data_IF_549346673945
#
_entry.id   IF_549346673945
#
_cell.length_a   1.000
_cell.length_b   1.000
_cell.length_c   1.000
_cell.angle_alpha   90.00
_cell.angle_beta   90.00
_cell.angle_gamma   90.00
#
_symmetry.space_group_name_H-M   'P 1'
#
loop_
_entity.id
_entity.type
_entity.pdbx_description
1 polymer ?
#
# COMPACT_ATOMS: atom_id res chain seq x y z
N UNK A 1 -17.88 -13.58 13.03
CA UNK A 1 -17.36 -13.18 12.34
C UNK A 1 -18.68 -13.39 10.90
N UNK A 2 -18.54 -11.49 10.40
CA UNK A 2 -19.42 -11.85 8.92
C UNK A 2 -18.70 -11.76 7.82
N UNK A 3 -19.05 -11.62 6.99
CA UNK A 3 -18.59 -11.50 5.62
C UNK A 3 -17.97 -10.55 5.42
N UNK A 4 -17.96 -9.22 5.77
CA UNK A 4 -17.38 -8.13 5.88
C UNK A 4 -15.88 -8.08 6.82
N UNK A 5 -16.33 -8.49 8.15
CA UNK A 5 -14.64 -8.72 8.73
C UNK A 5 -13.99 -9.62 8.27
N UNK A 6 -14.43 -10.90 7.64
CA UNK A 6 -13.02 -11.54 6.63
C UNK A 6 -12.82 -10.77 5.76
N UNK A 7 -13.76 -10.46 4.69
CA UNK A 7 -13.25 -9.63 3.49
C UNK A 7 -12.04 -8.43 4.13
N UNK A 8 -12.62 -7.90 5.12
CA UNK A 8 -11.25 -6.55 5.57
C UNK A 8 -9.91 -6.97 6.13
N UNK A 9 -10.11 -8.18 6.69
CA UNK A 9 -9.31 -8.83 7.05
C UNK A 9 -7.97 -9.80 6.37
N UNK A 10 -8.80 -10.24 5.40
CA UNK A 10 -8.25 -10.80 4.25
C UNK A 10 -7.49 -9.72 3.26
N UNK A 11 -8.24 -8.40 2.83
CA UNK A 11 -7.60 -7.69 2.22
C UNK A 11 -5.97 -7.33 2.92
N UNK A 12 -6.77 -6.91 4.21
CA UNK A 12 -5.40 -6.08 4.65
C UNK A 12 -4.10 -7.34 5.03
N UNK A 13 -5.05 -8.48 4.98
CA UNK A 13 -3.47 -9.73 4.88
C UNK A 13 -2.42 -9.52 3.50
N UNK A 14 -3.33 -9.20 2.10
CA UNK A 14 -3.01 -9.25 1.21
C UNK A 14 -1.95 -8.24 0.75
N UNK A 15 -2.33 -6.91 1.35
CA UNK A 15 -1.99 -5.83 1.45
C UNK A 15 -0.52 -5.90 2.27
N UNK A 16 -0.30 -6.48 3.01
CA UNK A 16 0.74 -6.56 3.80
C UNK A 16 0.48 -5.55 5.04
N UNK A 17 -0.47 -5.52 5.50
CA UNK A 17 -0.92 -4.32 6.49
C UNK A 17 -0.72 -5.42 7.53
N UNK A 18 -0.95 -6.46 7.28
CA UNK A 18 -0.58 -7.19 9.15
C UNK A 18 0.80 -7.73 8.94
N UNK A 19 0.81 -7.80 10.43
CA UNK A 19 2.12 -7.77 11.39
C UNK A 19 2.72 -9.22 10.92
N UNK A 20 4.08 -9.65 10.26
CA UNK A 20 4.37 -10.60 10.57
C UNK A 20 3.98 -12.20 11.95
N UNK A 21 2.95 -12.83 11.86
CA UNK A 21 2.21 -13.71 13.14
C UNK A 21 0.94 -13.60 12.85
N UNK A 22 0.40 -12.18 12.46
CA UNK A 22 -0.96 -12.05 12.09
C UNK A 22 -1.73 -12.87 11.30
N UNK A 23 -1.66 -14.14 11.14
CA UNK A 23 -2.41 -14.88 10.36
C UNK A 23 -3.50 -14.70 10.55
N UNK A 24 -4.28 -14.71 9.16
CA UNK A 24 -6.02 -15.20 9.44
C UNK A 24 -5.95 -16.21 10.69
N UNK A 25 -6.00 -16.05 11.53
CA UNK A 25 -6.60 -16.85 12.46
C UNK A 25 -7.35 -17.65 12.47
N UNK A 26 -7.74 -19.16 13.41
CA UNK A 26 -8.65 -20.02 12.99
C UNK A 26 -10.34 -19.69 12.75
N UNK A 27 -10.46 -18.38 13.33
CA UNK A 27 -11.74 -18.06 12.61
C UNK A 27 -12.30 -17.81 11.36
N UNK A 28 -11.22 -17.30 10.85
CA UNK A 28 -11.23 -16.74 9.09
C UNK A 28 -11.03 -17.90 8.76
N UNK A 29 -10.21 -18.83 9.11
CA UNK A 29 -10.52 -20.21 7.75
C UNK A 29 -11.52 -20.90 8.25
N UNK A 30 -12.08 -21.25 9.26
CA UNK A 30 -13.15 -21.83 9.57
C UNK A 30 -14.44 -21.20 8.69
N UNK A 31 -14.55 -19.62 8.62
CA UNK A 31 -15.24 -18.94 8.05
C UNK A 31 -15.67 -19.37 6.39
N UNK A 32 -13.88 -19.53 6.06
CA UNK A 32 -13.57 -19.32 5.17
C UNK A 32 -14.15 -21.14 4.07
N UNK A 33 -14.04 -21.99 4.95
CA UNK A 33 -14.34 -23.57 4.76
C UNK A 33 -16.16 -23.46 4.76
N UNK A 34 -16.74 -22.41 5.44
CA UNK A 34 -17.87 -22.47 5.25
C UNK A 34 -19.09 -21.52 4.56
N UNK A 35 -18.33 -20.74 3.86
CA UNK A 35 -18.88 -19.45 3.26
C UNK A 35 -18.25 -19.40 1.73
N UNK A 36 -18.86 -19.93 0.76
CA UNK A 36 -18.55 -19.97 -0.40
C UNK A 36 -18.24 -18.79 -1.17
N UNK A 37 -19.07 -17.66 -1.03
CA UNK A 37 -18.86 -16.70 -1.63
C UNK A 37 -17.21 -15.82 -0.75
N UNK A 38 -17.01 -15.89 0.13
CA UNK A 38 -15.79 -15.24 1.30
C UNK A 38 -14.62 -16.03 0.21
N UNK A 39 -14.50 -17.76 -0.02
CA UNK A 39 -13.79 -18.40 -0.56
C UNK A 39 -13.24 -17.85 -2.22
N UNK A 40 -14.75 -17.84 -3.01
CA UNK A 40 -14.38 -17.48 -4.32
C UNK A 40 -13.77 -16.40 -4.37
N UNK A 41 -14.43 -15.56 -3.53
CA UNK A 41 -14.03 -13.86 -3.41
C UNK A 41 -12.46 -13.94 -3.25
N UNK A 42 -11.83 -14.53 -1.91
CA UNK A 42 -10.46 -14.47 -1.60
C UNK A 42 -9.68 -14.86 -2.88
N UNK A 43 -9.58 -16.13 -3.37
CA UNK A 43 -9.09 -16.90 -4.69
C UNK A 43 -9.25 -15.60 -5.78
N UNK A 44 -10.28 -15.43 -6.05
CA UNK A 44 -10.07 -14.00 -7.33
C UNK A 44 -9.23 -12.53 -6.53
N UNK A 45 -9.30 -12.74 -5.46
CA UNK A 45 -8.11 -11.62 -5.06
C UNK A 45 -6.66 -12.22 -4.66
N UNK A 46 -6.85 -13.06 -4.89
CA UNK A 46 -5.31 -13.73 -4.87
C UNK A 46 -4.92 -13.69 -6.32
N UNK A 47 -5.28 -14.25 -6.75
CA UNK A 47 -5.36 -14.38 -8.73
C UNK A 47 -5.18 -12.92 -9.62
N UNK A 48 -5.91 -11.92 -8.99
CA UNK A 48 -5.85 -10.43 -9.24
C UNK A 48 -4.21 -9.83 -8.62
N UNK A 49 -3.84 -9.85 -7.30
CA UNK A 49 -2.53 -9.81 -7.01
C UNK A 49 -1.25 -10.41 -7.82
N UNK A 50 -1.64 -11.54 -7.83
CA UNK A 50 -0.46 -12.70 -9.30
C UNK A 50 -0.38 -11.77 -10.59
N UNK A 51 -1.61 -11.50 -11.08
CA UNK A 51 -1.54 -10.74 -12.15
C UNK A 51 -1.09 -9.15 -12.33
N UNK A 52 -1.98 -8.42 -10.91
CA UNK A 52 -0.96 -7.32 -10.84
C UNK A 52 0.67 -7.32 -10.76
N UNK A 53 1.03 -8.20 -9.82
CA UNK A 53 3.17 -8.54 -9.72
C UNK A 53 3.31 -9.23 -11.18
N UNK A 54 2.42 -9.56 -11.52
CA UNK A 54 3.27 -9.96 -12.94
C UNK A 54 3.49 -8.90 -14.17
N UNK A 55 2.64 -8.01 -14.33
CA UNK A 55 2.74 -7.16 -14.97
C UNK A 55 3.58 -6.00 -15.01
N UNK A 56 3.69 -6.20 -16.66
CA UNK A 56 4.76 -4.93 -16.90
C UNK A 56 4.66 -3.43 -16.34
N UNK A 57 5.90 -3.41 -15.77
CA UNK A 57 6.00 -2.48 -14.79
C UNK A 57 5.53 -1.02 -15.83
N UNK A 58 5.05 0.42 -15.23
CA UNK A 58 4.74 1.24 -16.41
C UNK A 58 5.87 1.70 -17.45
N UNK A 59 5.19 2.15 -18.42
CA UNK A 59 6.13 2.31 -19.61
C UNK A 59 7.45 3.41 -19.69
N UNK A 60 8.34 3.08 -20.21
CA UNK A 60 9.70 4.14 -20.13
C UNK A 60 9.18 5.62 -20.01
N UNK A 61 8.28 6.25 -20.82
CA UNK A 61 8.07 7.39 -20.70
C UNK A 61 6.64 7.58 -19.40
N UNK A 62 6.19 6.87 -19.26
CA UNK A 62 5.06 7.38 -17.34
C UNK A 62 6.81 7.32 -16.65
N UNK A 63 7.88 5.97 -16.57
CA UNK A 63 8.63 6.07 -15.91
C UNK A 63 9.77 7.45 -15.48
N UNK A 64 9.70 7.87 -16.71
CA UNK A 64 10.72 9.41 -17.15
C UNK A 64 9.50 10.56 -16.62
N UNK A 65 8.24 10.55 -16.53
CA UNK A 65 7.38 11.27 -16.22
C UNK A 65 7.21 11.63 -14.53
N UNK A 66 7.51 10.34 -14.00
CA UNK A 66 7.39 10.17 -12.69
C UNK A 66 8.71 10.65 -11.91
N UNK A 67 10.01 10.40 -12.52
CA UNK A 67 10.83 10.76 -12.23
C UNK A 67 11.52 12.14 -12.33
N UNK A 68 10.88 13.04 -13.22
CA UNK A 68 10.78 14.28 -13.39
C UNK A 68 9.89 14.95 -12.60
N UNK A 69 8.99 14.58 -12.41
CA UNK A 69 7.90 14.98 -10.89
C UNK A 69 7.82 14.79 -9.50
N UNK A 70 9.47 14.03 -9.23
CA UNK A 70 9.96 13.58 -8.15
C UNK A 70 10.78 14.69 -8.08
N UNK A 71 11.84 14.38 -9.09
CA UNK A 71 12.80 15.90 -8.91
C UNK A 71 12.42 17.23 -8.47
N UNK A 72 11.16 17.83 -9.34
CA UNK A 72 10.73 18.90 -8.99
C UNK A 72 9.91 18.99 -7.82
N UNK A 73 9.55 18.26 -7.56
CA UNK A 73 8.89 17.86 -5.88
C UNK A 73 9.65 18.41 -4.92
N UNK A 74 11.35 17.33 -4.68
CA UNK A 74 11.90 17.59 -3.99
C UNK A 74 13.03 18.85 -4.21
N UNK A 75 12.76 19.63 -5.64
CA UNK A 75 13.56 21.01 -5.24
C UNK A 75 12.67 22.16 -4.95
N UNK A 76 11.48 21.97 -4.95
CA UNK A 76 10.54 22.74 -4.29
C UNK A 76 10.61 22.72 -2.49
N UNK A 77 11.02 21.38 -2.14
CA UNK A 77 10.93 21.07 -0.71
C UNK A 77 12.39 21.90 -0.23
N UNK A 78 13.68 21.46 -0.77
CA UNK A 78 14.26 22.39 -1.09
C UNK A 78 14.62 23.60 -0.44
N UNK A 79 14.13 24.26 -1.52
CA UNK A 79 13.59 25.87 -1.47
C UNK A 79 13.26 26.10 -0.31
N UNK A 80 11.71 25.75 0.15
CA UNK A 80 11.10 25.99 1.33
C UNK A 80 11.63 25.83 2.65
N UNK A 81 12.71 24.65 2.65
CA UNK A 81 13.18 24.28 3.81
C UNK A 81 14.77 25.70 3.83
N UNK A 82 15.21 25.90 2.86
CA UNK A 82 16.49 27.04 3.66
C UNK A 82 15.94 28.34 3.79
N UNK A 83 14.59 28.87 3.08
CA UNK A 83 13.69 29.78 3.28
C UNK A 83 13.51 29.95 5.03
N UNK A 84 13.40 28.85 5.80
CA UNK A 84 13.12 29.15 6.94
C UNK A 84 14.24 28.97 7.88
N UNK A 85 15.71 28.88 7.71
CA UNK A 85 16.36 28.93 8.48
C UNK A 85 17.65 30.30 8.96
N UNK A 86 16.50 31.45 8.60
CA UNK A 86 17.44 32.46 8.82
C UNK A 86 16.80 33.92 9.61
N UNK A 87 16.96 33.63 10.96
CA UNK A 87 16.17 34.74 11.47
C UNK A 87 16.91 33.98 12.83
N UNK A 88 17.77 34.87 13.78
CA UNK A 88 18.05 35.00 14.92
C UNK A 88 19.20 34.53 15.55
N UNK A 89 20.12 35.53 15.95
CA UNK A 89 21.54 35.57 16.68
C UNK A 89 21.83 37.18 16.52
N UNK A 90 21.41 38.02 16.84
CA UNK A 90 21.55 39.00 17.03
C UNK A 90 22.24 39.45 18.76
N UNK A 91 23.85 39.94 18.10
CA UNK A 91 24.23 39.84 19.17
C UNK A 91 24.35 41.04 20.72
N UNK A 92 24.26 40.80 21.80
CA UNK A 92 24.83 41.71 23.02
C UNK A 92 26.36 42.21 23.30
#
# INVERSE_FOLDING_TARGET
MTCADCRAAMSAHLDGELAAGHDAGPAYSAHLARCVDCADWLAGARRLRELVSAATGPSPQQTQRLVAAVLEAASRQARVGNDGRSVGHEGS
#
